data_IF_945708432402
#
_entry.id   IF_945708432402
#
_cell.length_a   1.000
_cell.length_b   1.000
_cell.length_c   1.000
_cell.angle_alpha   90.00
_cell.angle_beta   90.00
_cell.angle_gamma   90.00
#
_symmetry.space_group_name_H-M   'P 1'
#
loop_
_entity.id
_entity.type
_entity.pdbx_description
1 polymer ?
#
# COMPACT_ATOMS: atom_id res chain seq x y z
N UNK A 1 17.65 13.81 21.99
CA UNK A 1 16.38 12.53 22.07
C UNK A 1 16.84 11.83 23.00
N UNK A 2 16.24 11.44 24.25
CA UNK A 2 16.71 10.34 24.96
C UNK A 2 16.95 9.25 24.65
N UNK A 3 15.69 8.90 23.82
CA UNK A 3 15.49 7.29 23.19
C UNK A 3 16.63 7.02 22.44
N UNK A 4 16.30 7.28 20.97
CA UNK A 4 17.54 7.15 20.08
C UNK A 4 19.16 7.06 20.74
N UNK A 5 19.27 8.13 21.42
CA UNK A 5 20.63 8.14 22.15
C UNK A 5 20.62 6.77 22.30
N UNK A 6 19.96 6.93 23.84
CA UNK A 6 20.17 5.82 24.61
C UNK A 6 20.44 4.47 23.67
N UNK A 7 19.09 3.94 22.76
CA UNK A 7 19.54 2.56 22.01
C UNK A 7 20.80 2.74 21.21
N UNK A 8 21.29 3.84 20.75
CA UNK A 8 22.41 3.55 20.14
C UNK A 8 23.72 3.16 20.96
N UNK A 9 23.67 4.09 22.18
CA UNK A 9 24.83 4.10 23.04
C UNK A 9 25.43 3.06 23.69
N UNK A 10 23.84 2.54 23.81
CA UNK A 10 23.82 0.82 24.53
C UNK A 10 23.66 -0.07 23.49
N UNK A 11 24.13 0.04 22.13
CA UNK A 11 24.05 -1.59 21.30
C UNK A 11 25.22 -1.27 21.26
N UNK A 12 26.11 -2.50 21.18
CA UNK A 12 27.07 -3.19 20.92
C UNK A 12 27.91 -3.05 19.63
N UNK A 13 27.18 -3.73 18.95
CA UNK A 13 27.11 -3.88 17.63
C UNK A 13 26.75 -2.98 16.60
N UNK A 14 26.57 -3.40 14.92
CA UNK A 14 25.58 -2.44 14.56
C UNK A 14 24.28 -1.98 14.85
N UNK A 15 24.16 -0.63 14.57
CA UNK A 15 22.81 -0.43 14.33
C UNK A 15 22.18 0.13 13.39
N UNK A 16 20.95 -0.58 12.68
CA UNK A 16 20.29 -0.44 11.43
C UNK A 16 19.19 0.75 11.67
N UNK A 17 19.01 1.63 11.35
CA UNK A 17 18.05 2.91 11.53
C UNK A 17 17.04 3.05 10.07
N UNK A 18 16.45 2.52 10.72
CA UNK A 18 14.91 2.42 9.47
C UNK A 18 14.09 4.07 9.64
N UNK A 19 14.09 4.53 9.03
CA UNK A 19 13.16 5.85 8.56
C UNK A 19 13.11 6.10 7.16
N UNK A 20 12.01 7.28 6.86
CA UNK A 20 11.69 8.23 5.97
C UNK A 20 12.71 8.80 5.57
N UNK A 21 13.02 8.36 4.01
CA UNK A 21 14.49 9.40 3.67
C UNK A 21 14.08 10.81 3.26
N UNK A 22 12.64 11.01 3.32
CA UNK A 22 12.24 12.83 3.00
C UNK A 22 12.51 13.50 4.51
N UNK A 23 12.36 12.93 5.46
CA UNK A 23 12.97 13.07 7.31
C UNK A 23 14.06 13.35 7.37
N UNK A 24 14.66 14.25 6.73
CA UNK A 24 16.04 15.09 7.44
C UNK A 24 16.30 15.32 8.09
N UNK A 25 15.40 15.65 9.23
CA UNK A 25 16.23 16.26 10.57
C UNK A 25 15.76 14.94 11.67
N UNK A 26 15.21 13.91 11.38
CA UNK A 26 15.24 12.50 11.79
C UNK A 26 16.79 11.97 11.33
N UNK A 27 16.86 12.00 10.14
CA UNK A 27 18.37 11.54 9.50
C UNK A 27 19.76 12.62 10.59
N UNK A 28 19.52 13.81 10.21
CA UNK A 28 20.49 14.93 11.31
C UNK A 28 20.48 14.31 12.64
N UNK A 29 19.05 13.97 13.62
CA UNK A 29 19.90 13.45 14.87
C UNK A 29 20.11 12.32 15.08
N UNK A 30 20.05 11.09 14.06
CA UNK A 30 20.59 9.84 13.96
C UNK A 30 22.38 10.17 13.48
N UNK A 31 22.55 11.09 12.70
CA UNK A 31 24.02 11.56 12.53
C UNK A 31 24.51 12.18 13.48
N UNK A 32 24.17 12.87 14.09
CA UNK A 32 24.37 13.24 15.15
C UNK A 32 24.51 12.81 16.70
N UNK A 33 23.99 11.99 16.74
CA UNK A 33 23.87 10.29 17.79
C UNK A 33 25.08 9.72 17.00
N UNK A 34 25.22 9.32 16.42
CA UNK A 34 26.46 8.76 16.05
C UNK A 34 27.40 9.21 15.99
N UNK A 35 27.84 10.34 15.64
CA UNK A 35 28.57 11.13 15.83
C UNK A 35 29.22 11.10 17.49
N UNK A 36 28.67 11.45 18.43
CA UNK A 36 28.54 11.16 19.39
C UNK A 36 29.05 10.29 20.36
N UNK A 37 28.94 8.96 19.79
CA UNK A 37 29.55 7.89 20.26
C UNK A 37 30.82 7.38 19.42
N UNK A 38 31.13 7.98 18.53
CA UNK A 38 32.14 7.77 17.51
C UNK A 38 31.48 6.31 16.95
N UNK A 39 30.43 6.06 16.06
CA UNK A 39 29.82 5.91 15.06
C UNK A 39 30.31 5.76 13.63
N UNK A 40 30.54 5.09 12.87
CA UNK A 40 30.52 5.83 11.21
C UNK A 40 29.27 5.40 10.87
N UNK A 41 28.75 6.27 9.91
CA UNK A 41 27.18 6.25 9.34
C UNK A 41 27.36 5.68 7.38
N UNK A 42 26.56 4.92 7.43
CA UNK A 42 26.18 4.73 6.01
C UNK A 42 24.59 4.76 5.55
N UNK A 43 24.85 5.66 4.21
CA UNK A 43 23.14 5.51 3.81
C UNK A 43 23.07 3.97 2.99
N UNK A 44 21.32 3.51 3.20
CA UNK A 44 21.37 2.18 2.35
C UNK A 44 20.00 2.81 1.87
N UNK A 45 20.07 2.43 0.25
CA UNK A 45 19.32 2.43 -0.81
C UNK A 45 18.60 4.15 -1.53
N UNK A 46 18.28 3.77 -2.27
CA UNK A 46 18.41 4.82 -3.60
C UNK A 46 17.73 6.38 -2.92
N UNK A 47 16.80 5.91 -2.59
CA UNK A 47 16.06 7.26 -2.42
C UNK A 47 16.68 7.89 -0.74
N UNK A 48 17.01 6.87 -0.23
CA UNK A 48 17.87 7.78 1.19
C UNK A 48 19.31 8.48 1.11
N UNK A 49 20.09 7.40 -0.15
CA UNK A 49 21.26 8.96 -0.67
C UNK A 49 20.52 9.84 -1.30
N UNK A 50 19.86 9.89 -2.24
CA UNK A 50 19.67 10.43 -3.22
C UNK A 50 18.88 11.81 -2.15
N UNK A 51 18.33 11.60 -1.50
CA UNK A 51 17.42 12.69 -0.48
C UNK A 51 18.61 13.39 0.48
N UNK A 52 19.56 12.80 0.79
CA UNK A 52 20.50 13.11 1.65
C UNK A 52 21.00 13.88 1.23
N UNK A 53 21.77 13.59 0.14
CA UNK A 53 22.38 14.44 -1.24
C UNK A 53 21.85 15.47 -1.40
N UNK A 54 20.74 15.96 -1.68
CA UNK A 54 19.71 17.05 -2.18
C UNK A 54 19.77 17.41 -0.50
N UNK A 55 19.47 17.10 0.40
CA UNK A 55 19.57 18.09 1.61
C UNK A 55 21.02 18.67 1.99
N UNK A 56 21.66 18.00 2.03
CA UNK A 56 23.10 18.47 2.16
C UNK A 56 23.68 19.48 0.95
N UNK A 57 23.11 19.49 -0.13
CA UNK A 57 23.50 20.60 -1.06
C UNK A 57 22.67 22.00 -0.84
N UNK A 58 21.37 21.59 -0.27
CA UNK A 58 20.55 22.80 -0.20
C UNK A 58 21.01 23.36 1.48
N UNK A 59 21.72 22.53 2.34
CA UNK A 59 22.34 23.16 3.50
C UNK A 59 20.92 22.81 4.87
N UNK A 60 20.38 21.40 4.71
CA UNK A 60 19.40 20.88 5.48
C UNK A 60 20.25 20.14 6.42
N UNK A 61 20.89 19.71 5.50
CA UNK A 61 21.76 18.50 6.68
C UNK A 61 22.88 19.16 6.47
N UNK A 62 23.81 18.57 7.74
CA UNK A 62 25.16 19.23 8.38
C UNK A 62 25.93 17.76 8.89
N UNK A 63 26.89 17.27 8.02
CA UNK A 63 27.28 15.95 7.84
C UNK A 63 29.13 16.14 8.58
N UNK A 64 29.04 16.01 9.78
CA UNK A 64 30.44 15.94 10.03
C UNK A 64 31.76 15.22 9.34
N UNK A 65 32.67 15.81 8.80
CA UNK A 65 33.80 15.11 8.28
C UNK A 65 34.49 14.04 8.17
N UNK A 66 34.27 13.16 7.89
CA UNK A 66 34.98 11.68 8.02
C UNK A 66 33.87 10.89 8.76
N UNK A 67 32.34 10.75 8.84
CA UNK A 67 31.54 10.28 9.37
C UNK A 67 30.83 9.61 8.85
N UNK A 68 31.15 9.82 7.10
CA UNK A 68 30.11 8.75 5.99
C UNK A 68 31.10 7.88 5.64
N UNK A 69 30.62 6.27 5.34
CA UNK A 69 31.58 6.07 4.34
C UNK A 69 30.87 5.53 3.37
N UNK A 70 31.13 4.35 2.35
CA UNK A 70 30.45 3.69 1.32
C UNK A 70 29.41 2.26 1.95
N UNK A 71 28.59 2.32 2.06
CA UNK A 71 27.90 0.59 2.61
C UNK A 71 28.25 -0.21 1.78
N UNK A 72 29.32 -0.01 0.57
CA UNK A 72 29.83 -1.19 -0.06
C UNK A 72 31.50 -1.48 0.66
N UNK A 73 31.83 -0.89 1.26
CA UNK A 73 32.62 -1.18 2.29
C UNK A 73 33.07 -1.54 3.64
N UNK A 74 31.48 -1.94 4.02
CA UNK A 74 30.99 -2.19 5.49
C UNK A 74 31.82 -3.47 6.09
N UNK A 75 32.75 -4.45 5.12
CA UNK A 75 33.32 -5.57 5.49
C UNK A 75 34.76 -4.75 6.49
N UNK A 76 35.22 -3.60 5.51
CA UNK A 76 36.06 -2.96 6.14
C UNK A 76 36.27 -2.18 7.58
N UNK A 77 35.03 -2.33 7.78
CA UNK A 77 34.96 -1.51 9.04
C UNK A 77 34.39 -2.34 10.50
N UNK A 78 34.71 -1.99 11.59
CA UNK A 78 34.23 -2.67 13.28
C UNK A 78 32.82 -2.52 12.73
N UNK A 79 32.01 -3.10 13.94
CA UNK A 79 30.53 -3.26 14.01
C UNK A 79 30.35 -1.77 15.28
N UNK A 80 31.19 -1.16 15.02
CA UNK A 80 30.76 0.68 15.58
C UNK A 80 30.49 1.10 14.39
N UNK A 81 29.36 0.83 13.76
CA UNK A 81 28.52 1.66 12.51
C UNK A 81 27.25 1.75 12.87
N UNK A 82 26.45 2.46 12.14
CA UNK A 82 24.97 3.00 12.06
C UNK A 82 24.58 2.93 10.60
N UNK A 83 23.37 2.16 10.05
CA UNK A 83 23.05 2.23 8.40
C UNK A 83 21.44 2.89 8.64
N UNK A 84 21.70 3.99 8.23
CA UNK A 84 20.63 4.60 7.93
C UNK A 84 19.83 3.97 6.79
N UNK A 85 18.79 3.61 6.27
CA UNK A 85 18.34 3.07 5.80
C UNK A 85 16.53 3.18 5.84
N UNK A 86 15.93 2.82 3.88
CA UNK A 86 14.88 2.78 3.57
C UNK A 86 13.77 1.49 4.23
N UNK A 87 12.62 1.35 3.98
CA UNK A 87 12.08 0.30 4.35
C UNK A 87 11.11 -0.09 5.61
N UNK A 88 10.72 1.29 6.44
CA UNK A 88 10.02 1.41 7.78
C UNK A 88 8.44 0.96 7.94
N UNK A 89 7.94 0.96 6.43
CA UNK A 89 6.98 0.49 6.32
C UNK A 89 6.49 -1.27 5.95
N UNK A 90 8.04 -1.99 5.85
CA UNK A 90 7.75 -3.11 5.36
C UNK A 90 7.64 -3.28 3.77
N UNK A 91 8.06 -2.11 3.10
CA UNK A 91 7.70 -2.27 1.29
C UNK A 91 8.90 -3.37 0.96
N UNK A 92 8.41 -4.67 0.14
CA UNK A 92 9.39 -5.14 -0.06
C UNK A 92 10.62 -5.33 -0.78
N UNK A 93 10.53 -4.06 -1.39
CA UNK A 93 11.70 -3.74 -2.09
C UNK A 93 12.70 -2.94 -1.52
N UNK A 94 12.40 -2.24 -0.10
CA UNK A 94 13.06 -1.71 0.25
C UNK A 94 14.07 -2.12 0.99
N UNK A 95 15.31 -1.12 1.56
CA UNK A 95 16.38 -1.84 2.32
C UNK A 95 16.27 -2.68 3.16
N UNK A 96 15.26 -2.17 4.38
CA UNK A 96 15.40 -3.02 5.37
C UNK A 96 14.32 -4.41 5.31
N UNK A 97 13.90 -4.56 4.15
CA UNK A 97 12.37 -5.76 4.14
C UNK A 97 13.53 -6.69 3.14
N UNK A 98 14.81 -5.99 2.30
CA UNK A 98 15.21 -7.54 2.08
C UNK A 98 17.10 -7.58 2.50
N UNK A 99 16.85 -6.93 3.42
CA UNK A 99 17.54 -7.26 4.96
C UNK A 99 16.84 -8.43 5.47
N UNK A 100 15.63 -8.15 6.09
CA UNK A 100 14.96 -9.01 6.67
C UNK A 100 14.62 -10.43 6.09
N UNK A 101 14.27 -10.17 4.42
CA UNK A 101 14.24 -11.39 3.72
C UNK A 101 15.61 -12.40 3.40
N UNK A 102 16.55 -11.81 3.67
CA UNK A 102 18.02 -12.20 3.35
C UNK A 102 18.31 -12.02 2.40
N UNK A 103 17.50 -11.03 1.07
CA UNK A 103 17.85 -10.98 -0.15
C UNK A 103 18.81 -9.31 0.01
N UNK A 104 19.17 -9.42 0.59
CA UNK A 104 20.25 -7.82 0.52
C UNK A 104 22.04 -8.91 1.02
N UNK A 105 22.83 -7.62 0.96
CA UNK A 105 23.91 -7.99 0.93
C UNK A 105 24.37 -8.10 2.12
N UNK A 106 24.12 -6.74 3.12
CA UNK A 106 23.90 -6.83 4.15
C UNK A 106 23.46 -8.25 4.97
N UNK A 107 23.89 -8.34 5.98
CA UNK A 107 23.11 -9.76 6.51
C UNK A 107 22.65 -8.92 8.61
N UNK A 108 21.71 -8.95 8.29
CA UNK A 108 21.20 -8.63 9.96
C UNK A 108 21.12 -9.76 10.79
N UNK A 109 21.77 -9.86 11.92
CA UNK A 109 21.58 -10.85 12.89
C UNK A 109 21.96 -10.52 13.99
N UNK A 110 22.40 -11.73 15.05
CA UNK A 110 22.70 -11.79 16.40
C UNK A 110 23.39 -10.38 17.06
N UNK A 111 23.05 -9.66 17.75
CA UNK A 111 23.63 -8.77 18.37
C UNK A 111 23.70 -7.16 17.36
N UNK A 112 23.19 -6.77 16.85
CA UNK A 112 22.41 -5.90 16.18
C UNK A 112 21.11 -5.71 16.40
N UNK A 113 21.34 -4.36 16.36
CA UNK A 113 19.89 -3.33 16.96
C UNK A 113 19.50 -2.98 15.38
N UNK A 114 18.06 -3.47 15.15
CA UNK A 114 17.09 -2.40 14.08
C UNK A 114 16.09 -1.40 15.22
N UNK A 115 16.33 -0.09 14.71
CA UNK A 115 15.57 1.12 15.12
C UNK A 115 14.14 1.04 13.72
N UNK A 116 13.48 0.77 13.97
CA UNK A 116 11.77 1.65 13.66
C UNK A 116 11.48 2.76 13.92
N UNK A 117 12.22 4.31 13.14
CA UNK A 117 11.92 5.25 13.65
C UNK A 117 10.79 6.05 13.19
N UNK A 118 9.96 5.17 12.60
CA UNK A 118 8.82 5.66 11.41
C UNK A 118 7.51 5.16 12.72
N UNK A 119 6.41 5.98 12.87
CA UNK A 119 4.78 5.43 13.03
C UNK A 119 4.81 4.23 12.09
N UNK A 120 4.00 3.41 11.92
CA UNK A 120 3.11 2.58 11.55
C UNK A 120 1.90 3.56 10.46
N UNK A 121 1.98 3.33 9.11
CA UNK A 121 0.84 4.14 8.59
C UNK A 121 0.05 2.86 8.14
N UNK A 122 -1.81 3.39 8.60
CA UNK A 122 -2.70 2.31 8.48
C UNK A 122 -2.76 1.41 7.06
N UNK A 123 -2.83 0.54 7.31
CA UNK A 123 -2.44 -1.13 6.33
C UNK A 123 -1.45 -1.26 6.05
N UNK A 124 -0.43 -0.79 6.41
CA UNK A 124 1.07 -1.51 6.39
C UNK A 124 1.37 -2.72 7.54
N UNK A 125 0.55 -2.62 8.15
CA UNK A 125 0.72 -2.90 9.80
C UNK A 125 1.88 -4.92 9.29
N UNK A 126 0.46 -5.61 8.09
CA UNK A 126 1.31 -6.85 7.93
C UNK A 126 2.75 -7.07 8.26
N UNK A 127 3.03 -5.82 7.07
CA UNK A 127 4.22 -5.75 5.86
C UNK A 127 5.38 -5.87 7.06
N UNK A 128 5.16 -4.59 8.13
CA UNK A 128 6.42 -4.18 9.06
C UNK A 128 6.42 -4.90 10.26
N UNK A 129 5.17 -5.84 10.35
CA UNK A 129 5.30 -7.23 11.73
C UNK A 129 5.97 -8.29 11.04
N UNK A 130 5.81 -8.49 9.96
CA UNK A 130 7.01 -9.82 9.02
C UNK A 130 8.36 -9.62 8.98
N UNK A 131 8.39 -7.93 8.43
CA UNK A 131 10.03 -7.54 8.50
C UNK A 131 10.57 -7.70 9.84
N UNK A 132 9.55 -7.45 11.40
CA UNK A 132 9.90 -7.25 12.80
C UNK A 132 10.14 -9.05 13.02
N UNK A 133 9.37 -10.05 12.66
CA UNK A 133 9.42 -11.29 12.83
C UNK A 133 10.91 -11.97 12.20
N UNK A 134 10.66 -11.71 10.91
CA UNK A 134 12.20 -12.26 10.62
C UNK A 134 13.64 -11.35 11.01
N UNK A 135 13.67 -10.14 11.32
CA UNK A 135 14.69 -9.31 11.95
C UNK A 135 14.55 -10.27 13.28
N UNK A 136 13.68 -10.83 14.22
CA UNK A 136 13.86 -10.87 15.33
C UNK A 136 14.44 -12.67 15.23
N UNK A 137 13.78 -13.30 14.03
CA UNK A 137 14.27 -14.45 13.81
C UNK A 137 16.04 -14.38 13.34
N UNK A 138 16.15 -13.42 13.37
CA UNK A 138 17.95 -13.88 12.67
C UNK A 138 18.64 -13.51 14.71
N UNK A 139 17.88 -13.17 14.98
CA UNK A 139 18.30 -12.62 16.62
C UNK A 139 18.61 -11.08 17.05
N UNK A 140 18.51 -10.21 15.84
CA UNK A 140 18.86 -8.99 16.17
C UNK A 140 17.34 -8.29 17.07
N UNK A 141 18.11 -7.36 17.83
CA UNK A 141 17.33 -6.19 18.70
C UNK A 141 16.28 -5.57 17.83
N UNK A 142 15.25 -5.74 17.65
CA UNK A 142 13.91 -4.74 17.22
C UNK A 142 13.84 -3.24 18.20
N UNK A 143 13.49 -2.12 17.86
CA UNK A 143 13.37 -1.16 18.81
C UNK A 143 11.82 -0.55 17.58
N UNK A 144 11.18 0.10 18.38
CA UNK A 144 10.03 0.36 17.42
C UNK A 144 8.99 1.17 18.67
N UNK A 145 8.18 2.25 18.09
CA UNK A 145 7.29 2.74 18.35
C UNK A 145 6.60 2.27 19.88
N UNK A 146 6.43 0.86 19.98
CA UNK A 146 5.85 -0.10 21.26
C UNK A 146 6.38 0.08 22.22
N UNK A 147 7.36 -0.39 21.85
CA UNK A 147 8.57 -0.49 23.39
C UNK A 147 9.49 0.34 23.51
N UNK A 148 9.66 1.56 22.70
CA UNK A 148 10.72 2.79 22.76
C UNK A 148 9.94 4.19 22.02
N UNK A 149 10.52 5.16 22.87
CA UNK A 149 9.81 6.77 21.81
C UNK A 149 10.58 6.91 20.98
N UNK A 150 10.66 6.08 20.24
CA UNK A 150 12.00 6.45 18.99
C UNK A 150 11.07 6.62 17.81
N UNK A 151 9.90 7.72 17.87
CA UNK A 151 9.33 8.25 16.85
C UNK A 151 8.38 9.30 17.61
N UNK A 152 7.97 10.32 16.60
CA UNK A 152 6.52 10.74 16.49
C UNK A 152 6.14 11.58 15.73
N UNK A 153 4.96 11.62 15.40
CA UNK A 153 4.23 12.61 14.46
C UNK A 153 4.41 13.55 13.78
N UNK A 154 4.54 13.84 12.28
CA UNK A 154 5.05 14.99 11.61
C UNK A 154 3.46 15.50 11.51
N UNK A 155 2.22 15.51 12.00
CA UNK A 155 1.32 16.04 12.39
C UNK A 155 1.24 16.67 13.27
N UNK A 156 0.36 17.49 13.96
CA UNK A 156 0.26 18.13 15.50
C UNK A 156 -0.88 17.25 16.02
N UNK A 157 -0.77 17.45 17.11
CA UNK A 157 -2.20 16.03 18.10
C UNK A 157 -2.87 17.62 18.06
N UNK A 158 -4.52 17.41 19.06
CA UNK A 158 -5.28 18.14 19.37
C UNK A 158 -4.66 19.41 20.12
N UNK A 159 -4.05 19.02 21.29
CA UNK A 159 -3.56 20.27 21.96
C UNK A 159 -2.64 21.53 21.41
N UNK A 160 -2.14 20.67 20.24
CA UNK A 160 -1.63 21.74 19.31
C UNK A 160 -2.07 22.69 17.76
N UNK A 161 -3.33 21.58 17.77
CA UNK A 161 -4.07 22.24 17.04
C UNK A 161 -5.05 23.23 17.72
N UNK A 162 -5.38 23.28 18.69
CA UNK A 162 -6.08 23.97 20.15
C UNK A 162 -5.27 25.46 19.93
N UNK A 163 -4.09 25.06 19.95
CA UNK A 163 -3.17 26.03 20.39
C UNK A 163 -2.99 26.74 19.12
N UNK A 164 -2.73 26.45 18.10
CA UNK A 164 -3.16 26.76 16.55
C UNK A 164 -4.26 28.34 16.26
N UNK A 165 -5.51 27.40 16.88
CA UNK A 165 -6.69 28.08 16.95
C UNK A 165 -6.31 29.32 17.50
N UNK A 166 -6.04 29.01 18.99
CA UNK A 166 -6.19 29.75 20.30
C UNK A 166 -4.92 31.20 19.21
N UNK A 167 -4.40 31.30 18.67
CA UNK A 167 -3.41 32.62 17.96
C UNK A 167 -4.01 33.16 17.07
N UNK A 168 -4.45 31.85 15.94
CA UNK A 168 -5.80 32.41 14.80
C UNK A 168 -6.61 33.04 14.43
N UNK A 169 -7.26 32.71 15.61
CA UNK A 169 -8.76 33.19 16.19
C UNK A 169 -9.69 33.03 14.94
N UNK A 170 -9.53 32.62 13.91
CA UNK A 170 -10.63 32.13 12.99
C UNK A 170 -11.85 32.72 12.64
N UNK A 171 -12.50 33.48 12.08
CA UNK A 171 -14.34 33.19 11.68
C UNK A 171 -14.60 32.25 11.67
N UNK A 172 -14.01 31.62 10.37
CA UNK A 172 -14.28 30.15 9.68
C UNK A 172 -12.95 29.29 9.41
N UNK A 173 -13.20 28.23 10.02
CA UNK A 173 -12.62 26.86 10.02
C UNK A 173 -13.00 26.02 8.33
N UNK A 174 -12.03 25.33 7.76
CA UNK A 174 -12.40 24.37 6.66
C UNK A 174 -11.25 23.28 7.04
N UNK A 175 -11.45 22.22 7.73
CA UNK A 175 -10.42 21.19 7.95
C UNK A 175 -10.20 20.74 7.07
N UNK A 176 -8.83 20.44 6.69
CA UNK A 176 -8.51 19.65 5.42
C UNK A 176 -7.71 18.37 5.96
N UNK A 177 -6.72 17.52 5.21
CA UNK A 177 -5.80 16.40 5.00
C UNK A 177 -6.31 15.29 6.84
N UNK A 178 -7.42 14.73 6.38
CA UNK A 178 -7.87 13.84 6.95
C UNK A 178 -9.04 12.98 6.19
N UNK A 179 -9.33 11.92 6.82
CA UNK A 179 -10.44 11.00 6.64
C UNK A 179 -11.99 12.14 7.24
N UNK A 180 -13.01 11.78 7.09
CA UNK A 180 -14.25 12.02 8.09
C UNK A 180 -13.77 11.97 9.16
N UNK A 181 -13.74 11.27 9.74
CA UNK A 181 -13.23 11.08 11.12
C UNK A 181 -12.20 11.88 11.87
N UNK A 182 -11.35 12.31 10.69
CA UNK A 182 -10.28 13.31 11.05
C UNK A 182 -10.98 14.85 11.19
N UNK A 183 -11.76 14.96 9.89
CA UNK A 183 -11.72 16.74 9.62
C UNK A 183 -13.06 17.06 10.63
N UNK A 184 -14.10 16.11 10.77
CA UNK A 184 -15.16 16.13 12.29
C UNK A 184 -14.18 16.38 13.63
N UNK A 185 -13.53 15.56 13.78
CA UNK A 185 -12.50 15.88 15.25
C UNK A 185 -12.01 17.50 15.47
N UNK A 186 -11.30 17.68 14.34
CA UNK A 186 -10.73 19.21 14.34
C UNK A 186 -11.78 20.27 13.89
N UNK A 187 -12.77 20.28 13.34
CA UNK A 187 -13.65 21.00 13.32
C UNK A 187 -14.23 21.23 14.88
N UNK A 188 -14.67 19.94 15.54
CA UNK A 188 -14.96 19.82 17.19
C UNK A 188 -13.47 20.97 18.26
N UNK A 189 -12.48 20.69 17.74
CA UNK A 189 -11.22 21.58 18.40
C UNK A 189 -11.50 22.99 17.93
N UNK A 190 -11.57 22.98 16.61
CA UNK A 190 -12.01 24.80 16.20
C UNK A 190 -13.29 25.18 17.12
N UNK A 191 -14.05 24.64 17.02
CA UNK A 191 -15.16 25.16 18.40
C UNK A 191 -15.00 25.34 19.49
N UNK A 192 -14.62 24.12 19.96
CA UNK A 192 -14.13 24.57 21.38
C UNK A 192 -13.37 25.97 21.53
N UNK A 193 -12.53 26.24 20.60
CA UNK A 193 -11.40 27.17 20.35
C UNK A 193 -12.18 28.47 20.21
N UNK A 194 -13.75 28.47 20.49
CA UNK A 194 -14.52 29.46 19.97
C UNK A 194 -14.85 30.01 18.64
N UNK A 195 -14.93 29.28 17.96
CA UNK A 195 -15.33 29.55 16.32
C UNK A 195 -16.75 28.89 16.12
N UNK A 196 -18.07 29.43 15.47
CA UNK A 196 -19.25 29.81 15.87
C UNK A 196 -19.36 28.07 14.76
N UNK A 197 -19.98 27.28 15.37
CA UNK A 197 -20.79 25.78 14.94
C UNK A 197 -20.95 26.17 13.34
N UNK A 198 -21.55 26.59 12.88
CA UNK A 198 -21.91 27.18 11.57
C UNK A 198 -21.00 27.60 10.39
N UNK A 199 -19.60 28.40 11.56
CA UNK A 199 -18.79 28.45 10.58
C UNK A 199 -17.30 27.64 10.30
N UNK A 200 -17.79 26.12 11.02
CA UNK A 200 -16.79 25.17 10.95
C UNK A 200 -17.52 24.22 9.53
N UNK A 201 -16.85 24.23 8.48
CA UNK A 201 -17.36 23.98 7.36
C UNK A 201 -16.17 22.07 7.77
N UNK A 202 -17.24 21.21 7.52
CA UNK A 202 -16.71 19.80 6.76
C UNK A 202 -17.37 19.50 5.69
N UNK A 203 -16.64 19.50 4.39
CA UNK A 203 -16.96 19.10 3.26
C UNK A 203 -16.28 18.11 2.47
N UNK A 204 -17.06 17.35 1.60
CA UNK A 204 -15.86 16.52 0.74
C UNK A 204 -15.21 17.20 -0.58
N UNK A 205 -14.56 16.35 -1.18
CA UNK A 205 -13.76 16.78 -2.18
C UNK A 205 -14.64 17.29 -3.27
N UNK A 206 -14.19 19.04 -4.02
CA UNK A 206 -14.91 19.18 -5.32
C UNK A 206 -16.37 19.85 -4.80
N UNK A 207 -16.21 20.36 -3.49
CA UNK A 207 -17.44 21.17 -2.89
C UNK A 207 -16.78 22.48 -2.64
N UNK A 208 -17.14 23.37 -3.57
CA UNK A 208 -16.59 24.66 -3.38
C UNK A 208 -17.27 25.77 -2.17
N UNK A 209 -16.33 26.92 -1.82
CA UNK A 209 -16.50 27.55 -0.32
C UNK A 209 -16.29 28.76 -0.91
N UNK A 210 -16.97 29.90 -1.13
CA UNK A 210 -16.67 31.46 -1.55
C UNK A 210 -16.18 31.78 -0.04
N UNK A 211 -15.87 32.77 -0.02
CA UNK A 211 -15.36 33.60 0.79
C UNK A 211 -15.03 34.87 0.26
N UNK A 212 -16.24 35.71 0.13
CA UNK A 212 -16.32 37.16 -0.08
C UNK A 212 -16.96 38.45 1.21
N UNK A 213 -16.27 39.24 1.03
CA UNK A 213 -16.44 39.89 1.80
C UNK A 213 -16.71 39.84 3.02
N UNK A 214 -15.64 39.04 3.92
CA UNK A 214 -15.54 38.13 5.04
C UNK A 214 -16.38 37.60 5.19
N UNK A 215 -17.43 36.82 4.74
CA UNK A 215 -18.38 36.15 4.44
C UNK A 215 -18.09 34.55 3.62
N UNK A 216 -18.48 33.34 4.51
CA UNK A 216 -17.73 32.35 3.73
C UNK A 216 -19.33 31.02 3.78
N UNK A 217 -19.45 30.97 2.78
CA UNK A 217 -20.85 30.11 2.38
C UNK A 217 -20.41 29.38 1.25
N UNK A 218 -21.16 27.88 1.60
CA UNK A 218 -20.68 26.30 -0.10
C UNK A 218 -21.86 26.87 -0.95
N UNK A 219 -21.42 27.62 -2.18
CA UNK A 219 -22.06 27.56 -3.29
C UNK A 219 -22.05 26.55 -3.93
N UNK A 220 -21.54 25.62 -4.23
CA UNK A 220 -21.84 24.54 -5.18
C UNK A 220 -21.15 23.47 -4.84
N UNK A 221 -20.71 22.71 -6.11
CA UNK A 221 -19.65 21.56 -6.55
C UNK A 221 -19.05 22.15 -7.97
N UNK A 222 -17.47 21.00 -7.81
CA UNK A 222 -17.31 20.70 -9.37
C UNK A 222 -16.66 19.58 -9.54
N UNK A 223 -17.07 18.94 -10.56
CA UNK A 223 -16.24 17.72 -10.71
C UNK A 223 -15.02 17.36 -10.59
N UNK A 224 -15.13 16.41 -9.77
CA UNK A 224 -13.74 15.43 -9.50
C UNK A 224 -13.53 14.37 -9.09
N UNK A 225 -12.90 13.53 -9.04
CA UNK A 225 -12.69 12.41 -9.28
C UNK A 225 -10.96 11.50 -9.11
N UNK A 226 -10.75 10.49 -9.01
CA UNK A 226 -9.68 9.70 -8.93
C UNK A 226 -9.31 9.73 -10.27
N UNK A 227 -7.73 9.85 -10.66
CA UNK A 227 -6.85 9.53 -11.95
C UNK A 227 -6.20 8.66 -11.51
N UNK A 228 -6.39 6.67 -11.90
CA UNK A 228 -4.94 5.95 -11.40
C UNK A 228 -4.22 6.02 -12.49
N UNK A 229 -2.70 5.58 -11.92
CA UNK A 229 -1.89 5.81 -12.72
C UNK A 229 -0.99 3.93 -12.71
N UNK A 230 -0.33 3.49 -13.30
CA UNK A 230 -0.27 2.39 -13.79
C UNK A 230 1.06 2.59 -14.24
N UNK A 231 2.09 2.08 -13.97
CA UNK A 231 3.20 2.29 -14.74
C UNK A 231 3.28 3.42 -15.62
N UNK A 232 3.19 3.32 -16.85
CA UNK A 232 3.13 4.73 -18.07
C UNK A 232 1.87 5.35 -18.28
N UNK A 233 0.70 4.73 -17.98
CA UNK A 233 -0.17 4.70 -18.19
C UNK A 233 -1.40 5.79 -17.13
N UNK A 234 -1.79 6.87 -17.89
CA UNK A 234 -2.34 7.73 -16.71
C UNK A 234 -3.67 7.77 -16.96
N UNK A 235 -4.72 7.46 -16.22
CA UNK A 235 -6.20 7.60 -16.94
C UNK A 235 -6.84 6.61 -17.79
N UNK A 236 -5.77 5.44 -17.76
CA UNK A 236 -6.74 4.09 -18.68
C UNK A 236 -7.20 3.02 -17.57
N UNK A 237 -6.75 3.59 -16.56
CA UNK A 237 -7.37 2.04 -15.31
C UNK A 237 -8.64 3.39 -14.88
N UNK A 238 -10.08 2.62 -14.97
CA UNK A 238 -10.87 2.58 -14.03
C UNK A 238 -11.04 1.87 -13.16
N UNK A 239 -12.11 2.48 -12.43
CA UNK A 239 -12.93 1.70 -11.45
C UNK A 239 -13.65 0.39 -11.72
N UNK A 240 -14.05 -0.08 -13.35
CA UNK A 240 -14.18 -1.26 -13.55
C UNK A 240 -13.13 -2.04 -13.97
N UNK A 241 -12.18 -1.74 -13.89
CA UNK A 241 -10.67 -2.28 -14.10
C UNK A 241 -10.14 -3.16 -13.03
N UNK A 242 -10.09 -2.04 -11.40
CA UNK A 242 -10.14 -2.60 -10.60
C UNK A 242 -10.83 -3.70 -10.25
N UNK A 243 -11.90 -3.59 -10.79
CA UNK A 243 -12.99 -4.80 -10.18
C UNK A 243 -13.02 -5.85 -10.60
N UNK A 244 -12.27 -5.97 -11.79
CA UNK A 244 -12.21 -6.98 -13.16
C UNK A 244 -10.51 -7.72 -12.06
N UNK A 245 -9.45 -7.14 -11.78
CA UNK A 245 -8.35 -7.39 -10.99
C UNK A 245 -8.82 -7.95 -9.78
N UNK A 246 -9.06 -7.25 -8.87
CA UNK A 246 -9.98 -7.89 -7.53
C UNK A 246 -10.61 -9.68 -8.12
N UNK A 247 -11.74 -9.67 -8.75
CA UNK A 247 -12.02 -11.03 -8.90
C UNK A 247 -11.09 -11.68 -9.65
N UNK A 248 -10.08 -11.55 -10.80
CA UNK A 248 -9.42 -12.71 -11.04
C UNK A 248 -8.08 -12.58 -9.89
N UNK A 249 -8.23 -11.61 -8.57
CA UNK A 249 -7.09 -11.88 -7.64
C UNK A 249 -7.85 -13.22 -6.97
N UNK A 250 -8.85 -12.77 -6.20
CA UNK A 250 -9.37 -13.43 -4.70
C UNK A 250 -10.68 -15.09 -5.63
N UNK A 251 -10.72 -14.74 -6.60
CA UNK A 251 -12.00 -15.90 -7.08
C UNK A 251 -11.17 -16.41 -8.27
N UNK A 252 -10.49 -15.72 -9.24
CA UNK A 252 -9.46 -16.26 -9.95
C UNK A 252 -10.33 -16.38 -11.71
N UNK A 253 -9.76 -17.44 -12.42
CA UNK A 253 -10.63 -16.78 -13.88
C UNK A 253 -10.85 -18.63 -14.48
N UNK A 254 -12.12 -18.93 -15.46
CA UNK A 254 -12.69 -20.18 -15.75
C UNK A 254 -12.60 -19.36 -17.23
N UNK A 255 -11.77 -19.98 -18.22
CA UNK A 255 -12.35 -19.86 -19.99
C UNK A 255 -12.90 -21.19 -19.95
N UNK A 256 -13.61 -21.00 -21.07
CA UNK A 256 -14.48 -22.41 -21.78
C UNK A 256 -15.01 -22.21 -23.61
N UNK A 257 -14.18 -22.85 -23.58
CA UNK A 257 -14.07 -22.97 -25.27
C UNK A 257 -15.15 -24.07 -25.96
N UNK A 258 -15.65 -23.76 -26.78
CA UNK A 258 -16.50 -24.86 -27.58
C UNK A 258 -16.90 -24.28 -28.75
N UNK A 259 -16.75 -25.72 -30.06
CA UNK A 259 -16.79 -25.29 -31.18
C UNK A 259 -18.14 -26.15 -31.52
N UNK A 260 -18.98 -25.48 -32.26
CA UNK A 260 -20.25 -25.58 -32.71
C UNK A 260 -20.78 -25.50 -34.36
N UNK A 261 -21.27 -26.71 -34.43
CA UNK A 261 -22.26 -26.49 -35.60
C UNK A 261 -23.43 -25.70 -35.57
N UNK A 262 -23.60 -24.43 -36.10
CA UNK A 262 -24.70 -23.56 -35.92
C UNK A 262 -26.06 -24.66 -36.29
N UNK A 263 -26.40 -25.64 -37.33
CA UNK A 263 -27.48 -25.60 -37.97
C UNK A 263 -27.84 -26.75 -37.04
N UNK A 264 -27.30 -27.67 -36.43
CA UNK A 264 -27.22 -28.87 -35.51
C UNK A 264 -27.40 -28.63 -33.90
N UNK A 265 -26.97 -27.96 -33.40
CA UNK A 265 -26.39 -27.05 -32.05
C UNK A 265 -25.62 -28.19 -31.80
N UNK A 266 -24.42 -29.28 -32.56
CA UNK A 266 -23.85 -29.96 -32.16
C UNK A 266 -22.66 -29.73 -31.94
N UNK A 267 -21.87 -29.81 -30.87
CA UNK A 267 -20.40 -29.79 -30.40
C UNK A 267 -19.78 -30.56 -31.52
N UNK A 268 -19.09 -30.01 -32.00
CA UNK A 268 -17.99 -30.26 -33.00
C UNK A 268 -16.78 -30.72 -32.05
N UNK A 269 -15.99 -29.82 -31.24
CA UNK A 269 -15.08 -29.64 -30.51
C UNK A 269 -14.91 -28.90 -29.24
N UNK A 270 -14.45 -29.66 -28.25
CA UNK A 270 -14.40 -29.20 -26.75
C UNK A 270 -16.27 -30.03 -25.90
N UNK A 271 -16.10 -29.09 -25.19
CA UNK A 271 -16.04 -28.34 -24.39
C UNK A 271 -14.29 -28.45 -23.38
N UNK A 272 -13.30 -27.56 -23.92
CA UNK A 272 -12.17 -27.34 -23.06
C UNK A 272 -12.68 -26.14 -22.26
N UNK A 273 -12.46 -26.87 -20.83
CA UNK A 273 -12.14 -25.70 -19.28
C UNK A 273 -10.65 -25.33 -19.20
N UNK A 274 -10.60 -24.18 -19.03
CA UNK A 274 -9.26 -23.61 -18.33
C UNK A 274 -9.38 -22.97 -17.43
N UNK A 275 -8.92 -23.10 -16.42
CA UNK A 275 -8.94 -22.77 -15.05
C UNK A 275 -7.69 -21.88 -14.84
N UNK A 276 -7.70 -20.78 -13.86
CA UNK A 276 -6.52 -19.98 -13.14
C UNK A 276 -6.97 -19.72 -11.57
N UNK A 277 -6.50 -19.97 -11.02
CA UNK A 277 -6.63 -19.30 -9.55
C UNK A 277 -7.99 -19.70 -8.35
N UNK A 278 -8.59 -20.69 -9.39
CA UNK A 278 -9.85 -21.29 -8.84
C UNK A 278 -9.81 -22.56 -8.71
N UNK A 279 -9.19 -24.08 -9.48
CA UNK A 279 -8.95 -24.96 -8.93
C UNK A 279 -7.72 -25.44 -9.99
N UNK A 280 -6.92 -26.68 -9.12
CA UNK A 280 -5.82 -27.43 -9.96
C UNK A 280 -6.14 -28.62 -10.32
N UNK A 281 -7.10 -29.40 -10.28
CA UNK A 281 -7.64 -30.53 -10.75
C UNK A 281 -8.60 -30.22 -11.73
N UNK A 282 -8.38 -30.85 -12.76
CA UNK A 282 -9.07 -30.45 -14.49
C UNK A 282 -10.08 -31.54 -14.44
N UNK A 283 -10.54 -32.93 -13.46
CA UNK A 283 -11.10 -33.79 -13.48
C UNK A 283 -12.46 -33.08 -13.06
N UNK A 284 -12.33 -32.03 -12.09
CA UNK A 284 -13.61 -31.73 -11.53
C UNK A 284 -14.57 -30.46 -12.32
N UNK A 285 -13.88 -30.57 -13.75
CA UNK A 285 -15.12 -30.19 -14.41
C UNK A 285 -15.45 -31.22 -15.62
N UNK A 286 -15.12 -32.34 -15.27
CA UNK A 286 -15.93 -33.39 -16.29
C UNK A 286 -17.39 -33.47 -15.93
N UNK A 287 -17.73 -32.96 -14.84
CA UNK A 287 -19.45 -32.98 -14.26
C UNK A 287 -19.90 -31.94 -15.10
N UNK A 288 -19.30 -30.66 -15.01
CA UNK A 288 -19.55 -29.45 -15.66
C UNK A 288 -19.67 -29.62 -17.48
N UNK A 289 -19.00 -30.10 -18.11
CA UNK A 289 -18.82 -30.74 -19.59
C UNK A 289 -20.39 -31.33 -19.68
N UNK A 290 -20.66 -32.54 -19.31
CA UNK A 290 -21.94 -32.46 -19.40
C UNK A 290 -23.29 -32.04 -19.20
N UNK A 291 -23.29 -30.85 -18.37
CA UNK A 291 -24.00 -30.33 -18.36
C UNK A 291 -24.03 -29.05 -19.06
N UNK A 292 -22.86 -28.44 -19.56
CA UNK A 292 -23.04 -27.53 -20.68
C UNK A 292 -23.41 -27.80 -22.10
N UNK A 293 -22.80 -29.20 -22.56
CA UNK A 293 -23.43 -30.09 -23.95
C UNK A 293 -24.87 -30.18 -23.73
N UNK A 294 -25.45 -30.25 -22.72
CA UNK A 294 -26.95 -30.20 -22.64
C UNK A 294 -27.59 -29.19 -22.38
N UNK A 295 -27.25 -27.99 -21.75
CA UNK A 295 -27.59 -27.03 -22.39
C UNK A 295 -27.87 -26.18 -23.41
N UNK A 296 -26.32 -26.48 -24.10
CA UNK A 296 -25.49 -25.95 -25.57
C UNK A 296 -27.18 -26.65 -26.75
N UNK A 297 -27.24 -28.08 -26.51
CA UNK A 297 -28.04 -28.78 -27.57
C UNK A 297 -29.62 -28.41 -27.32
N UNK A 298 -29.86 -28.02 -26.32
CA UNK A 298 -31.28 -27.72 -25.91
C UNK A 298 -31.44 -26.22 -26.22
N UNK A 299 -30.88 -25.39 -26.13
CA UNK A 299 -30.84 -23.76 -26.31
C UNK A 299 -30.98 -23.55 -27.93
N UNK A 300 -30.29 -24.88 -28.65
CA UNK A 300 -30.01 -24.47 -30.08
C UNK A 300 -31.26 -25.13 -30.33
N UNK A 301 -32.35 -25.90 -30.46
CA UNK A 301 -33.27 -26.73 -30.53
C UNK A 301 -34.23 -25.79 -29.65
N UNK A 302 -34.20 -25.04 -29.02
CA UNK A 302 -35.03 -23.78 -28.93
C UNK A 302 -35.33 -22.80 -30.04
N UNK A 303 -34.58 -22.68 -30.47
CA UNK A 303 -34.27 -21.96 -31.56
C UNK A 303 -33.41 -20.74 -31.27
N UNK A 304 -32.19 -20.59 -29.82
CA UNK A 304 -31.04 -19.80 -29.35
C UNK A 304 -30.23 -19.72 -30.89
N UNK A 305 -29.97 -18.86 -31.68
CA UNK A 305 -29.09 -18.62 -32.23
C UNK A 305 -27.99 -17.64 -32.23
N UNK A 306 -26.41 -17.52 -32.96
CA UNK A 306 -25.57 -16.95 -32.61
C UNK A 306 -24.74 -16.81 -31.59
N UNK A 307 -23.19 -16.47 -31.63
CA UNK A 307 -22.59 -17.30 -30.86
C UNK A 307 -22.73 -16.21 -29.55
N UNK A 308 -22.84 -15.50 -29.12
CA UNK A 308 -23.62 -14.21 -28.27
C UNK A 308 -24.20 -14.77 -26.98
N UNK A 309 -25.37 -15.21 -27.71
CA UNK A 309 -26.63 -15.85 -26.61
C UNK A 309 -25.94 -17.58 -26.07
N UNK A 310 -25.48 -18.12 -27.53
CA UNK A 310 -24.76 -19.99 -27.03
C UNK A 310 -23.88 -19.31 -25.63
N UNK A 311 -22.83 -18.35 -25.82
CA UNK A 311 -22.04 -17.79 -24.70
C UNK A 311 -22.40 -17.57 -23.56
N UNK A 312 -23.34 -16.78 -23.55
CA UNK A 312 -24.34 -16.68 -22.04
C UNK A 312 -24.57 -18.33 -21.77
N UNK A 313 -25.27 -18.72 -22.58
CA UNK A 313 -25.62 -20.22 -22.19
C UNK A 313 -24.36 -20.59 -21.02
N UNK A 314 -23.60 -20.92 -21.76
CA UNK A 314 -22.19 -21.74 -21.19
C UNK A 314 -21.78 -20.29 -20.15
N UNK A 315 -21.85 -19.42 -20.02
CA UNK A 315 -21.41 -18.95 -18.85
C UNK A 315 -22.94 -18.81 -17.43
N UNK A 316 -23.92 -18.85 -18.08
CA UNK A 316 -25.09 -19.38 -16.73
C UNK A 316 -24.59 -20.80 -16.21
N UNK A 317 -24.61 -21.76 -17.25
CA UNK A 317 -24.30 -23.26 -16.64
C UNK A 317 -23.15 -23.21 -15.89
N UNK A 318 -21.98 -22.76 -15.88
CA UNK A 318 -21.16 -22.46 -15.40
C UNK A 318 -20.95 -21.83 -13.76
N UNK A 319 -21.80 -20.69 -14.30
CA UNK A 319 -21.81 -19.96 -13.27
C UNK A 319 -22.83 -20.36 -12.11
N UNK A 320 -23.71 -21.15 -12.92
CA UNK A 320 -24.72 -22.18 -11.53
C UNK A 320 -23.80 -22.92 -11.00
N UNK A 321 -22.96 -23.87 -11.34
CA UNK A 321 -22.51 -24.98 -10.99
C UNK A 321 -21.23 -24.86 -10.13
N UNK A 322 -20.41 -23.38 -10.40
CA UNK A 322 -19.14 -22.70 -9.40
C UNK A 322 -19.93 -22.56 -8.47
N UNK A 323 -21.33 -21.61 -8.64
CA UNK A 323 -21.72 -20.88 -7.32
C UNK A 323 -22.50 -21.83 -6.34
N UNK A 324 -23.00 -22.89 -6.90
CA UNK A 324 -24.05 -24.41 -6.04
C UNK A 324 -22.45 -24.68 -5.55
N UNK A 325 -21.74 -25.69 -6.22
CA UNK A 325 -21.01 -26.61 -5.42
C UNK A 325 -19.61 -26.39 -5.02
N UNK A 326 -18.92 -24.98 -5.08
CA UNK A 326 -17.82 -24.29 -4.79
C UNK A 326 -18.22 -23.02 -3.78
N UNK A 327 -18.96 -22.42 -3.84
CA UNK A 327 -19.76 -20.75 -3.26
C UNK A 327 -18.67 -20.23 -3.79
N UNK A 328 -18.18 -19.61 -5.21
CA UNK A 328 -17.01 -19.08 -5.27
C UNK A 328 -17.90 -18.48 -6.83
N UNK A 329 -17.37 -16.95 -6.65
CA UNK A 329 -17.53 -16.16 -8.72
C UNK A 329 -16.67 -16.11 -8.77
N UNK A 330 -15.96 -16.88 -9.89
CA UNK A 330 -14.59 -16.66 -10.76
C UNK A 330 -15.19 -15.72 -11.83
N UNK A 331 -14.37 -14.52 -12.33
CA UNK A 331 -14.37 -14.67 -13.71
C UNK A 331 -14.63 -15.58 -14.91
N UNK A 332 -15.92 -15.67 -15.44
CA UNK A 332 -15.97 -16.59 -16.54
C UNK A 332 -16.29 -16.07 -18.11
N UNK A 333 -14.99 -16.40 -18.79
CA UNK A 333 -15.31 -15.91 -19.74
C UNK A 333 -15.23 -17.19 -20.89
N UNK A 334 -16.50 -17.26 -21.93
CA UNK A 334 -17.49 -18.24 -22.73
C UNK A 334 -16.59 -17.90 -24.26
N UNK A 335 -16.17 -18.81 -24.78
CA UNK A 335 -15.91 -18.48 -26.29
C UNK A 335 -16.41 -19.61 -27.02
N UNK A 336 -17.48 -18.96 -28.05
CA UNK A 336 -18.36 -20.03 -28.71
C UNK A 336 -17.58 -20.01 -30.13
N UNK A 337 -17.40 -20.97 -30.64
CA UNK A 337 -16.78 -20.68 -32.01
C UNK A 337 -18.10 -21.46 -32.82
N UNK A 338 -18.63 -20.73 -33.93
CA UNK A 338 -19.51 -21.30 -34.26
C UNK A 338 -18.97 -22.07 -36.29
N UNK A 339 -19.20 -23.03 -36.52
CA UNK A 339 -19.01 -23.87 -37.79
C UNK A 339 -19.66 -23.80 -38.66
#
# INVERSE_FOLDING_TARGET
>A
MPALNRVIASTKRRVIVASFSSHVHRVQQVIDTAAMHNRRVAFIGRSMIRNMKIAQDMGYLNVPSGILFDARELDNYDDRVVLICTGSQGEPMAALSRMANGDHQIRVGDGDTVILASSLIPGNENSVFRVINELTRFGAKVVHKANAMVHVSGHAAAGELLYCYNIVKPKYVLPVHGEWRHLKANAEIAIESGVLRENAFIIENGIVVDLINHEAEVVGSVPCGFVYVDGGSIGDITESSLKDRRILGEEGFISVIVVIESQTGKIVAGPDIHARGFNEDEALFDEVKGQIEKALTAAVAEGVNGTHQLSQVVRRTIGGWVGQKHRRRPMIVPVVVEV
#
